data_IF_286858338968
#
_entry.id   IF_286858338968
#
_cell.length_a   1.000
_cell.length_b   1.000
_cell.length_c   1.000
_cell.angle_alpha   90.00
_cell.angle_beta   90.00
_cell.angle_gamma   90.00
#
_symmetry.space_group_name_H-M   'P 1'
#
loop_
_entity.id
_entity.type
_entity.pdbx_description
1 polymer ?
#
# COMPACT_ATOMS: atom_id res chain seq x y z
N UNK A 1 -3.46 21.11 -9.18
CA UNK A 1 -3.63 22.63 -8.51
C UNK A 1 -1.48 22.95 -9.23
N UNK A 2 -0.69 22.26 -8.68
CA UNK A 2 0.17 22.44 -8.86
C UNK A 2 0.82 22.01 -10.71
N UNK A 3 0.13 21.49 -11.33
CA UNK A 3 -0.29 20.65 -12.86
C UNK A 3 -0.53 22.05 -13.63
N UNK A 4 -0.86 22.91 -12.91
CA UNK A 4 -1.38 24.13 -14.07
C UNK A 4 -1.40 25.70 -13.70
N UNK A 5 -0.10 25.65 -13.02
CA UNK A 5 0.72 26.59 -12.45
C UNK A 5 1.87 26.63 -13.48
N UNK A 6 2.16 27.93 -14.05
CA UNK A 6 3.70 28.26 -14.69
C UNK A 6 4.81 28.42 -13.63
N UNK A 7 5.89 28.04 -13.79
CA UNK A 7 6.93 28.14 -13.12
C UNK A 7 7.59 29.83 -12.35
N UNK A 8 7.99 30.02 -10.94
CA UNK A 8 8.22 30.87 -10.56
C UNK A 8 6.31 31.88 -10.60
N UNK A 9 5.39 31.46 -10.42
CA UNK A 9 4.18 31.90 -10.42
C UNK A 9 3.16 31.47 -9.01
N UNK A 10 2.51 32.26 -8.46
CA UNK A 10 1.67 31.79 -7.08
C UNK A 10 0.62 31.68 -7.94
N UNK A 11 -0.65 30.25 -6.59
CA UNK A 11 -1.57 29.90 -7.52
C UNK A 11 -2.31 31.02 -6.31
N UNK A 12 -3.70 31.42 -7.00
CA UNK A 12 -5.11 31.67 -6.02
C UNK A 12 -5.16 30.77 -4.77
N UNK A 13 -5.19 31.94 -3.40
CA UNK A 13 -5.36 30.89 -1.92
C UNK A 13 -6.49 30.27 -2.19
N UNK A 14 -6.19 29.01 -1.27
CA UNK A 14 -6.98 27.68 -1.82
C UNK A 14 -7.79 27.50 -0.02
N UNK A 15 -8.78 27.36 -0.04
CA UNK A 15 -9.52 27.31 1.51
C UNK A 15 -9.43 25.65 2.01
N UNK A 16 -8.84 25.13 2.81
CA UNK A 16 -8.62 23.64 3.07
C UNK A 16 -9.41 23.17 4.41
N UNK A 17 -10.31 22.51 4.86
CA UNK A 17 -10.71 22.16 5.86
C UNK A 17 -9.61 21.16 6.71
N UNK A 18 -9.17 21.15 7.60
CA UNK A 18 -7.75 20.72 8.33
C UNK A 18 -8.41 19.24 9.12
N UNK A 19 -7.98 18.17 8.61
CA UNK A 19 -8.44 16.82 8.71
C UNK A 19 -8.48 16.34 10.31
N UNK A 20 -7.83 17.36 11.36
CA UNK A 20 -7.39 17.27 12.85
C UNK A 20 -8.28 18.20 13.79
N UNK A 21 -8.85 19.29 12.63
CA UNK A 21 -9.77 20.19 13.60
C UNK A 21 -10.74 20.92 12.55
N UNK A 22 -11.54 20.94 12.78
CA UNK A 22 -12.93 21.72 11.91
C UNK A 22 -12.67 23.25 11.52
N UNK A 23 -11.15 23.47 11.67
CA UNK A 23 -10.81 24.70 10.80
C UNK A 23 -10.38 25.35 9.68
N UNK A 24 -10.41 26.08 9.30
CA UNK A 24 -10.38 26.35 7.49
C UNK A 24 -8.81 26.99 7.86
N UNK A 25 -7.94 26.23 6.92
CA UNK A 25 -7.16 26.82 6.60
C UNK A 25 -6.97 27.24 5.02
N UNK A 26 -6.07 28.26 4.79
CA UNK A 26 -5.62 29.18 3.48
C UNK A 26 -4.40 28.43 3.18
N UNK A 27 -4.00 27.84 1.68
CA UNK A 27 -2.65 26.92 1.49
C UNK A 27 -2.40 28.16 0.39
N UNK A 28 -0.98 28.62 0.45
CA UNK A 28 -0.47 29.37 -0.62
C UNK A 28 0.50 28.87 -1.27
N UNK A 29 0.18 28.10 -3.04
CA UNK A 29 1.00 27.33 -3.74
C UNK A 29 2.33 28.34 -4.55
N UNK A 30 3.41 28.09 -4.44
CA UNK A 30 4.79 28.74 -5.48
C UNK A 30 5.20 27.32 -6.13
N UNK A 31 5.20 27.67 -7.44
CA UNK A 31 5.66 26.96 -8.32
C UNK A 31 6.83 27.35 -8.32
N UNK A 32 8.03 26.85 -8.08
CA UNK A 32 9.39 27.34 -7.87
C UNK A 32 10.20 26.89 -9.45
N UNK A 33 9.86 25.60 -9.80
CA UNK A 33 10.29 24.73 -10.44
C UNK A 33 9.71 23.65 -11.26
N UNK A 34 9.37 23.03 -12.41
CA UNK A 34 8.88 21.99 -12.87
C UNK A 34 9.55 21.35 -13.99
N UNK A 35 9.93 19.76 -13.80
CA UNK A 35 10.63 19.30 -14.60
C UNK A 35 9.33 18.46 -15.22
N UNK A 36 9.44 18.30 -16.93
CA UNK A 36 8.04 17.49 -17.18
C UNK A 36 9.39 16.51 -17.62
N UNK A 37 9.68 15.10 -17.18
CA UNK A 37 9.65 14.09 -16.99
C UNK A 37 8.78 13.18 -18.29
N UNK A 38 9.14 13.09 -19.43
CA UNK A 38 8.24 11.82 -20.08
C UNK A 38 8.53 10.19 -20.00
N UNK A 39 7.33 10.03 -19.53
CA UNK A 39 7.15 8.84 -19.45
C UNK A 39 8.25 7.88 -20.19
N UNK A 40 9.33 7.11 -19.94
CA UNK A 40 9.66 5.93 -20.37
C UNK A 40 9.34 5.18 -21.18
N UNK A 41 10.15 4.84 -22.47
CA UNK A 41 9.36 4.13 -23.45
C UNK A 41 8.99 3.26 -23.04
N UNK A 42 8.09 1.89 -23.47
CA UNK A 42 7.38 0.70 -23.11
C UNK A 42 8.65 -0.23 -23.22
N UNK A 43 9.55 -0.28 -24.02
CA UNK A 43 10.74 -1.31 -24.07
C UNK A 43 11.56 -0.80 -23.01
N UNK A 44 11.78 0.58 -22.84
CA UNK A 44 12.52 0.66 -21.57
C UNK A 44 12.17 -0.17 -20.27
N UNK A 45 10.73 0.04 -19.93
CA UNK A 45 9.79 -0.85 -18.60
C UNK A 45 9.39 -1.89 -18.96
N UNK A 46 9.42 -2.54 -20.41
CA UNK A 46 8.93 -3.95 -20.25
C UNK A 46 9.53 -5.07 -19.07
N UNK A 47 10.57 -5.07 -19.38
CA UNK A 47 10.97 -6.19 -18.12
C UNK A 47 10.36 -5.80 -16.68
N UNK A 48 10.69 -4.40 -16.38
CA UNK A 48 10.65 -3.95 -14.86
C UNK A 48 8.41 -4.28 -14.82
N UNK A 49 8.00 -4.18 -15.90
CA UNK A 49 6.16 -4.33 -15.91
C UNK A 49 6.24 -5.89 -15.52
N UNK A 50 7.08 -6.46 -16.45
CA UNK A 50 6.31 -8.26 -16.23
C UNK A 50 7.45 -8.50 -14.74
N UNK A 51 8.43 -8.48 -14.20
CA UNK A 51 8.41 -8.52 -13.30
C UNK A 51 7.07 -8.49 -12.04
N UNK A 52 7.27 -7.15 -12.20
CA UNK A 52 6.05 -6.61 -11.47
C UNK A 52 4.45 -7.35 -11.24
N UNK A 53 4.31 -7.72 -12.72
CA UNK A 53 3.04 -8.74 -12.78
C UNK A 53 3.07 -10.07 -12.64
N UNK A 54 4.76 -10.45 -13.30
CA UNK A 54 4.70 -12.22 -12.17
C UNK A 54 4.68 -11.77 -10.85
N UNK A 55 5.53 -10.91 -10.10
CA UNK A 55 5.31 -10.83 -8.41
C UNK A 55 3.79 -11.15 -7.75
N UNK A 56 3.17 -9.95 -8.70
CA UNK A 56 1.58 -9.66 -8.00
C UNK A 56 1.31 -10.80 -8.61
N UNK A 57 0.66 -11.62 -9.44
CA UNK A 57 0.44 -12.71 -9.63
C UNK A 57 0.86 -14.14 -9.01
N UNK A 58 2.23 -14.29 -8.24
CA UNK A 58 2.68 -15.24 -7.60
C UNK A 58 1.83 -14.89 -5.96
N UNK A 59 2.00 -13.62 -5.82
CA UNK A 59 1.22 -13.75 -4.50
C UNK A 59 -0.17 -13.86 -4.25
N UNK A 60 -1.27 -13.20 -5.29
CA UNK A 60 -2.27 -14.12 -5.34
C UNK A 60 -2.78 -15.34 -5.56
N UNK A 61 -1.48 -16.45 -6.42
CA UNK A 61 -1.86 -17.60 -6.02
C UNK A 61 -1.48 -18.29 -4.87
N UNK A 62 -0.41 -17.62 -4.43
CA UNK A 62 0.49 -18.58 -2.86
C UNK A 62 -0.46 -18.28 -2.21
N UNK A 63 -1.39 -16.94 -2.11
CA UNK A 63 -2.41 -16.57 -0.97
C UNK A 63 -3.79 -17.80 -1.32
N UNK A 64 -4.31 -17.66 -2.15
CA UNK A 64 -5.36 -18.93 -2.63
C UNK A 64 -5.00 -20.14 -2.70
N UNK A 65 -3.61 -20.63 -2.56
CA UNK A 65 -3.32 -21.88 -2.51
C UNK A 65 -3.11 -22.52 -1.11
N UNK A 66 -2.66 -21.17 -0.06
CA UNK A 66 -2.50 -21.66 1.37
C UNK A 66 -4.06 -21.89 1.86
N UNK A 67 -4.74 -20.55 1.48
CA UNK A 67 -6.29 -20.77 1.39
C UNK A 67 -7.09 -22.47 1.28
N UNK A 68 -6.86 -22.92 0.43
CA UNK A 68 -7.32 -24.42 -0.22
C UNK A 68 -6.67 -25.21 0.61
N UNK A 69 -4.80 -25.20 1.33
CA UNK A 69 -4.57 -26.05 1.92
C UNK A 69 -4.98 -26.10 3.30
N UNK A 70 -4.79 -24.79 4.05
CA UNK A 70 -6.14 -24.47 5.38
C UNK A 70 -7.35 -25.78 5.67
N UNK A 71 -8.43 -25.01 4.35
CA UNK A 71 -9.60 -25.99 4.18
C UNK A 71 -9.39 -27.26 4.10
N UNK A 72 -8.31 -27.58 3.32
CA UNK A 72 -8.25 -29.17 2.77
C UNK A 72 -7.87 -29.99 4.36
N UNK A 73 -6.92 -29.53 4.98
CA UNK A 73 -6.53 -29.94 6.44
C UNK A 73 -6.70 -29.66 7.51
N UNK A 74 -8.00 -28.78 7.59
CA UNK A 74 -8.83 -28.20 8.60
C UNK A 74 -8.09 -27.69 9.97
N UNK A 75 -6.64 -26.76 9.49
CA UNK A 75 -5.99 -25.63 10.62
C UNK A 75 -7.42 -24.32 10.50
N UNK A 76 -7.99 -24.52 11.29
CA UNK A 76 -8.64 -23.10 11.29
C UNK A 76 -7.95 -22.32 12.34
N UNK A 77 -7.55 -21.42 12.51
CA UNK A 77 -6.92 -20.71 13.86
C UNK A 77 -7.70 -21.12 14.90
N UNK A 78 -9.03 -20.78 14.98
CA UNK A 78 -9.90 -20.88 15.97
C UNK A 78 -10.02 -22.24 16.49
N UNK A 79 -10.22 -23.44 15.32
CA UNK A 79 -10.09 -24.73 15.92
C UNK A 79 -8.69 -25.46 16.91
N UNK A 80 -7.94 -25.12 16.28
CA UNK A 80 -6.39 -25.22 17.08
C UNK A 80 -6.07 -24.31 18.42
N UNK A 81 -6.97 -22.86 18.30
CA UNK A 81 -6.87 -22.30 19.47
C UNK A 81 -7.90 -22.91 20.85
N UNK A 82 -9.21 -23.65 20.36
CA UNK A 82 -10.39 -24.36 21.23
C UNK A 82 -9.66 -25.61 21.38
N UNK A 83 -8.12 -25.82 21.01
CA UNK A 83 -7.75 -27.55 20.99
C UNK A 83 -6.63 -27.46 22.40
N UNK A 84 -5.50 -26.14 22.45
CA UNK A 84 -5.04 -25.92 23.18
C UNK A 84 -5.35 -26.33 24.59
N UNK A 85 -5.52 -26.56 25.94
CA UNK A 85 -5.73 -26.60 26.99
C UNK A 85 -5.29 -24.88 28.02
N UNK A 86 -5.93 -24.38 28.57
CA UNK A 86 -5.71 -23.16 29.20
C UNK A 86 -3.97 -23.00 30.00
N UNK A 87 -3.88 -24.37 30.35
CA UNK A 87 -2.64 -24.99 31.29
C UNK A 87 -1.12 -25.25 30.34
N UNK A 88 -1.20 -25.26 29.77
CA UNK A 88 -0.87 -25.59 28.27
C UNK A 88 0.84 -24.98 28.35
N UNK A 89 1.76 -25.74 28.92
CA UNK A 89 2.96 -24.89 29.10
C UNK A 89 4.31 -26.34 28.21
N UNK A 90 4.26 -26.37 26.87
CA UNK A 90 4.85 -27.38 25.89
C UNK A 90 6.48 -27.28 26.38
N UNK A 91 7.21 -26.26 27.31
CA UNK A 91 8.50 -25.57 27.39
C UNK A 91 8.92 -25.42 28.90
N UNK A 92 8.64 -25.98 29.67
CA UNK A 92 9.39 -25.93 30.98
C UNK A 92 10.67 -26.12 31.04
N UNK A 93 11.43 -24.87 30.94
CA UNK A 93 13.06 -24.84 30.97
C UNK A 93 13.59 -25.25 32.76
N UNK A 94 14.01 -26.70 32.45
CA UNK A 94 14.43 -27.02 34.20
C UNK A 94 15.75 -26.24 34.77
#
# INVERSE_FOLDING_TARGET
ILTSLSPETFHTPIVQQARSSAAEVYKLYYLKDHVIETPSSFDEMTEKLENDLIRDKISVHSSEYMEKLRKRYGYELDTLQRSIPENFEPFILK
#
